data_IF_983606697632
#
_entry.id   IF_983606697632
#
_cell.length_a   1.000
_cell.length_b   1.000
_cell.length_c   1.000
_cell.angle_alpha   90.00
_cell.angle_beta   90.00
_cell.angle_gamma   90.00
#
_symmetry.space_group_name_H-M   'P 1'
#
loop_
_entity.id
_entity.type
_entity.pdbx_description
1 polymer ?
#
# COMPACT_ATOMS: atom_id res chain seq x y z
N UNK A 1 -12.00 -7.84 26.73
CA UNK A 1 -11.60 -6.56 26.84
C UNK A 1 -11.22 -6.51 25.56
N UNK A 2 -12.48 -5.61 24.30
CA UNK A 2 -12.55 -5.28 23.10
C UNK A 2 -11.45 -4.40 22.51
N UNK A 3 -10.21 -4.52 22.04
CA UNK A 3 -8.84 -3.55 22.12
C UNK A 3 -8.89 -3.20 20.28
N UNK A 4 -8.52 -1.81 20.35
CA UNK A 4 -8.43 -1.50 18.71
C UNK A 4 -7.77 -2.14 17.45
N UNK A 5 -8.64 -2.72 16.32
CA UNK A 5 -7.82 -3.30 15.96
C UNK A 5 -9.14 -5.08 15.66
N UNK A 6 -9.82 -4.71 16.58
CA UNK A 6 -11.04 -6.18 17.28
C UNK A 6 -11.90 -5.94 15.77
N UNK A 7 -11.88 -7.06 15.49
CA UNK A 7 -13.47 -7.28 14.74
C UNK A 7 -14.57 -7.47 15.13
N UNK A 8 -15.43 -6.39 14.89
CA UNK A 8 -16.69 -6.74 16.22
C UNK A 8 -18.04 -6.57 14.85
N UNK A 9 -18.91 -7.28 15.28
CA UNK A 9 -20.02 -7.82 14.42
C UNK A 9 -21.74 -6.88 15.31
N UNK A 10 -21.68 -6.06 14.35
CA UNK A 10 -23.13 -5.15 14.98
C UNK A 10 -24.25 -5.46 13.95
N UNK A 11 -25.58 -5.85 14.59
CA UNK A 11 -26.99 -6.71 14.61
C UNK A 11 -26.99 -5.42 13.40
N UNK A 12 -26.96 -4.24 12.82
CA UNK A 12 -27.51 -3.20 12.42
C UNK A 12 -26.43 -3.02 10.81
N UNK A 13 -25.54 -2.82 11.24
CA UNK A 13 -24.08 -2.23 10.50
C UNK A 13 -23.36 -3.41 9.85
N UNK A 14 -23.30 -4.73 10.18
CA UNK A 14 -22.84 -6.24 9.96
C UNK A 14 -21.37 -5.63 10.48
N UNK A 15 -20.34 -6.25 9.91
CA UNK A 15 -18.92 -6.22 10.22
C UNK A 15 -17.97 -5.09 10.69
N UNK A 16 -17.60 -4.62 11.25
CA UNK A 16 -16.65 -3.95 11.25
C UNK A 16 -15.19 -3.59 12.22
N UNK A 17 -14.25 -2.87 11.77
CA UNK A 17 -13.14 -2.69 12.61
C UNK A 17 -12.81 -1.74 13.66
N UNK A 18 -12.96 -2.26 15.12
CA UNK A 18 -12.40 -1.07 16.24
C UNK A 18 -10.91 -0.36 15.71
N UNK A 19 -11.24 1.05 15.69
CA UNK A 19 -10.27 1.83 15.04
C UNK A 19 -9.56 2.49 16.29
N UNK A 20 -10.46 2.62 17.59
CA UNK A 20 -10.18 3.47 18.59
C UNK A 20 -11.08 2.93 19.66
N UNK A 21 -10.69 2.92 21.20
CA UNK A 21 -11.27 2.56 22.18
C UNK A 21 -11.49 3.39 23.03
N UNK A 22 -12.61 3.84 24.04
CA UNK A 22 -11.95 4.87 24.27
C UNK A 22 -13.34 4.68 25.83
N UNK A 23 -12.87 4.17 26.48
CA UNK A 23 -13.53 4.03 28.03
C UNK A 23 -14.47 2.49 27.43
N UNK A 24 -16.02 2.88 27.76
CA UNK A 24 -17.15 1.60 27.32
C UNK A 24 -17.58 1.93 25.90
N UNK A 25 -16.81 2.75 25.04
CA UNK A 25 -16.85 3.29 23.53
C UNK A 25 -15.76 2.94 23.04
N UNK A 26 -15.79 2.35 21.78
CA UNK A 26 -15.40 2.29 20.51
C UNK A 26 -15.75 3.08 19.27
N UNK A 27 -14.76 3.87 18.74
CA UNK A 27 -14.78 4.12 17.22
C UNK A 27 -14.84 2.92 16.10
N UNK A 28 -15.76 2.86 15.62
CA UNK A 28 -15.20 1.35 14.23
C UNK A 28 -15.67 2.08 13.33
N UNK A 29 -15.16 1.00 12.30
CA UNK A 29 -15.09 1.34 10.59
C UNK A 29 -15.96 -0.17 10.03
N UNK A 30 -16.96 0.49 9.46
CA UNK A 30 -17.65 -0.67 9.20
C UNK A 30 -17.56 -0.34 7.87
N UNK A 31 -17.06 -1.65 7.22
CA UNK A 31 -16.67 -1.86 5.82
C UNK A 31 -17.97 -1.80 5.30
N UNK A 32 -18.03 -1.04 3.91
CA UNK A 32 -18.95 -0.15 3.27
C UNK A 32 -19.77 -1.46 2.39
N UNK A 33 -20.79 -1.98 2.38
CA UNK A 33 -21.21 -2.61 1.48
C UNK A 33 -21.15 -2.07 -0.01
N UNK A 34 -21.01 -2.34 -1.03
CA UNK A 34 -21.18 -1.46 -2.40
C UNK A 34 -21.64 -0.22 -2.71
N UNK A 35 -21.17 1.33 -2.37
CA UNK A 35 -21.62 1.95 -3.52
C UNK A 35 -21.19 3.27 -2.49
N UNK A 36 -20.67 3.61 -1.16
CA UNK A 36 -20.54 4.43 -0.55
C UNK A 36 -18.83 4.76 -0.14
N UNK A 37 -18.33 5.39 -0.93
CA UNK A 37 -16.56 5.81 -0.61
C UNK A 37 -15.70 6.10 0.50
N UNK A 38 -17.23 6.35 1.36
CA UNK A 38 -16.43 6.49 3.17
C UNK A 38 -17.43 6.22 3.99
N UNK A 39 -16.91 4.80 4.46
CA UNK A 39 -17.84 4.51 5.72
C UNK A 39 -18.18 5.35 7.09
N UNK A 40 -19.09 5.75 7.49
CA UNK A 40 -19.43 6.28 8.55
C UNK A 40 -18.58 5.99 9.92
N UNK A 41 -17.25 6.43 10.32
CA UNK A 41 -16.90 5.99 11.19
C UNK A 41 -18.21 6.23 12.08
N UNK A 42 -18.48 5.20 13.21
CA UNK A 42 -19.45 5.78 14.43
C UNK A 42 -19.20 5.06 16.01
N UNK A 43 -18.95 5.88 16.89
CA UNK A 43 -18.89 5.70 18.13
C UNK A 43 -20.35 4.59 18.54
N UNK A 44 -19.50 3.64 19.13
CA UNK A 44 -21.12 2.59 19.60
C UNK A 44 -20.50 2.15 21.04
N UNK A 45 -20.93 1.60 21.62
CA UNK A 45 -21.29 0.74 23.10
C UNK A 45 -20.68 -0.52 22.79
N UNK A 46 -19.38 -0.94 23.75
CA UNK A 46 -19.07 -2.01 23.17
C UNK A 46 -19.78 -3.35 24.19
N UNK A 47 -20.81 -2.89 24.86
CA UNK A 47 -21.39 -3.92 25.73
C UNK A 47 -22.81 -4.63 25.00
N UNK A 48 -22.79 -4.48 23.59
CA UNK A 48 -23.83 -4.42 22.39
C UNK A 48 -22.89 -5.41 21.26
N UNK A 49 -21.86 -6.41 21.63
CA UNK A 49 -20.97 -6.63 20.66
C UNK A 49 -21.13 -7.98 20.72
N UNK A 50 -21.79 -9.17 20.65
CA UNK A 50 -21.20 -10.51 20.22
C UNK A 50 -19.89 -10.90 19.60
N UNK A 51 -18.92 -11.16 20.14
CA UNK A 51 -17.50 -11.41 19.82
C UNK A 51 -18.09 -13.24 19.13
N UNK A 52 -18.06 -13.02 17.41
CA UNK A 52 -18.21 -14.57 16.79
C UNK A 52 -17.14 -14.64 16.80
N UNK A 53 -16.65 -15.76 17.57
CA UNK A 53 -15.24 -16.19 17.86
C UNK A 53 -14.35 -16.70 16.65
N UNK A 54 -12.85 -15.99 16.91
CA UNK A 54 -11.99 -16.00 15.91
C UNK A 54 -11.63 -17.71 15.28
N UNK A 55 -12.41 -17.77 14.19
CA UNK A 55 -11.89 -19.58 13.42
C UNK A 55 -11.02 -18.68 12.42
N UNK A 56 -10.05 -18.08 12.49
CA UNK A 56 -8.27 -17.73 11.82
C UNK A 56 -7.49 -17.81 13.38
N UNK A 57 -6.66 -19.17 13.32
CA UNK A 57 -5.85 -19.58 14.13
C UNK A 57 -5.02 -18.35 14.38
N UNK A 58 -4.67 -17.23 15.05
CA UNK A 58 -3.34 -16.22 14.39
C UNK A 58 -1.90 -16.53 14.17
N UNK A 59 -2.17 -18.19 14.29
CA UNK A 59 -0.55 -18.74 12.98
C UNK A 59 -0.89 -18.44 11.97
N UNK A 60 -2.20 -18.41 11.53
CA UNK A 60 -2.11 -19.12 10.00
C UNK A 60 -2.58 -17.38 8.88
N UNK A 61 -2.14 -16.30 9.38
CA UNK A 61 -2.84 -14.91 8.59
C UNK A 61 -1.38 -15.32 7.70
N UNK A 62 -1.00 -15.77 6.26
CA UNK A 62 0.30 -15.70 4.94
C UNK A 62 0.84 -14.88 5.36
N UNK A 63 2.11 -14.75 5.25
CA UNK A 63 2.87 -13.23 5.49
C UNK A 63 2.75 -12.69 4.20
N UNK A 64 2.83 -11.20 3.82
CA UNK A 64 2.54 -10.68 3.01
C UNK A 64 3.21 -10.32 2.31
N UNK A 65 3.31 -10.69 1.08
CA UNK A 65 4.14 -11.08 -0.34
C UNK A 65 4.02 -9.40 -0.82
N UNK A 66 5.19 -9.51 -1.26
CA UNK A 66 5.33 -8.24 -2.22
C UNK A 66 6.32 -8.10 -3.50
N UNK A 67 5.73 -7.68 -4.58
CA UNK A 67 6.87 -7.43 -5.86
C UNK A 67 6.94 -6.36 -6.23
N UNK A 68 8.51 -5.82 -6.93
CA UNK A 68 8.11 -4.78 -7.75
C UNK A 68 7.95 -4.57 -9.27
N UNK A 69 6.98 -3.36 -9.07
CA UNK A 69 6.95 -2.42 -10.50
C UNK A 69 7.97 -1.42 -10.94
N UNK A 70 7.73 -1.45 -11.91
CA UNK A 70 8.49 0.02 -13.02
C UNK A 70 7.46 0.61 -13.78
N UNK A 71 7.30 1.54 -13.68
CA UNK A 71 6.43 2.94 -14.10
C UNK A 71 7.22 3.88 -15.28
N UNK A 72 7.09 3.67 -16.66
CA UNK A 72 7.82 4.81 -17.43
C UNK A 72 7.13 6.16 -17.37
N UNK A 73 8.03 7.07 -17.43
CA UNK A 73 7.27 8.90 -17.06
C UNK A 73 7.42 9.81 -17.98
N UNK A 74 6.86 9.97 -18.21
CA UNK A 74 6.68 11.13 -19.35
C UNK A 74 7.96 12.78 -19.40
N UNK A 75 8.35 12.35 -19.69
CA UNK A 75 9.70 13.91 -20.16
C UNK A 75 9.00 15.06 -19.26
N UNK A 76 9.20 15.47 -18.51
CA UNK A 76 9.06 17.34 -17.86
C UNK A 76 10.68 17.28 -17.75
N UNK A 77 10.08 19.06 -17.40
CA UNK A 77 11.38 19.71 -16.69
C UNK A 77 11.25 20.02 -15.21
N UNK A 78 10.38 19.29 -14.80
CA UNK A 78 10.17 19.18 -13.39
C UNK A 78 11.27 17.93 -12.50
N UNK A 79 11.32 17.08 -13.76
CA UNK A 79 12.28 15.65 -13.42
C UNK A 79 13.92 15.99 -13.83
N UNK A 80 14.58 14.93 -12.34
CA UNK A 80 15.68 15.60 -12.91
C UNK A 80 16.76 15.44 -14.25
N UNK A 81 17.77 16.27 -14.63
CA UNK A 81 18.50 16.12 -16.20
C UNK A 81 18.83 14.21 -16.24
N UNK A 82 18.66 13.85 -17.19
CA UNK A 82 18.56 12.83 -17.70
C UNK A 82 20.59 13.15 -18.62
N UNK A 83 21.24 12.05 -18.22
CA UNK A 83 22.64 11.90 -18.85
C UNK A 83 22.48 11.70 -20.42
N UNK A 84 21.28 10.76 -20.90
CA UNK A 84 21.20 10.00 -21.89
C UNK A 84 19.32 10.22 -22.12
N UNK A 85 19.47 10.90 -22.83
CA UNK A 85 17.73 11.26 -23.49
C UNK A 85 16.94 10.23 -24.36
N UNK A 86 17.47 9.17 -24.60
CA UNK A 86 17.34 7.83 -25.23
C UNK A 86 16.52 6.74 -24.16
N UNK A 87 17.33 7.55 -22.51
CA UNK A 87 16.36 6.75 -21.38
C UNK A 87 15.19 7.16 -21.26
N UNK A 88 14.04 6.21 -20.86
CA UNK A 88 13.01 7.09 -19.78
C UNK A 88 13.34 6.97 -18.78
N UNK A 89 12.35 8.36 -18.21
CA UNK A 89 12.63 8.32 -16.73
C UNK A 89 11.56 6.98 -15.92
N UNK A 90 12.28 6.68 -14.89
CA UNK A 90 11.38 5.52 -14.22
C UNK A 90 10.40 6.14 -12.99
N UNK A 91 9.98 5.32 -12.58
CA UNK A 91 9.15 5.08 -11.03
C UNK A 91 9.29 3.66 -11.06
N UNK A 92 10.03 3.13 -9.60
CA UNK A 92 10.17 1.51 -9.00
C UNK A 92 9.51 2.26 -7.71
N UNK A 93 8.73 1.00 -7.37
CA UNK A 93 8.06 0.72 -6.53
C UNK A 93 7.81 -0.56 -5.83
N UNK A 94 7.18 -1.06 -4.37
CA UNK A 94 6.72 -2.39 -4.29
C UNK A 94 4.80 -2.09 -4.20
N UNK A 95 4.40 -3.10 -4.40
CA UNK A 95 3.14 -3.54 -4.03
C UNK A 95 2.76 -5.19 -3.24
N UNK A 96 1.57 -5.08 -2.83
CA UNK A 96 0.83 -6.49 -2.34
C UNK A 96 0.22 -7.50 -3.93
N UNK A 97 -0.75 -6.01 -4.11
CA UNK A 97 -1.38 -5.80 -5.43
C UNK A 97 -0.88 -6.18 -6.72
N UNK A 98 -1.45 -6.67 -7.80
CA UNK A 98 -0.96 -6.57 -9.37
C UNK A 98 -0.50 -6.03 -9.51
N UNK A 99 0.37 -5.36 -10.22
CA UNK A 99 1.31 -4.10 -10.68
C UNK A 99 0.02 -2.87 -11.29
N UNK A 100 -0.33 -3.68 -12.48
CA UNK A 100 -1.90 -2.93 -12.96
C UNK A 100 -2.81 -2.23 -12.21
N UNK A 101 -3.05 -3.10 -10.81
CA UNK A 101 -4.32 -2.16 -10.15
C UNK A 101 -3.23 -1.05 -9.68
N UNK A 102 -2.47 -1.57 -8.98
CA UNK A 102 -1.73 -0.46 -8.07
C UNK A 102 -1.19 0.94 -9.41
N UNK A 103 -1.21 0.70 -10.66
CA UNK A 103 -0.74 1.37 -11.62
C UNK A 103 -2.21 2.24 -11.86
N UNK A 104 -3.34 1.59 -12.08
CA UNK A 104 -4.77 1.94 -11.88
C UNK A 104 -5.05 3.36 -10.42
N UNK A 105 -4.74 2.85 -9.12
CA UNK A 105 -4.33 3.37 -8.36
C UNK A 105 -3.88 4.48 -8.53
N UNK A 106 -2.66 4.58 -8.49
CA UNK A 106 -1.71 5.62 -8.97
C UNK A 106 -2.61 6.74 -10.05
N UNK A 107 -3.09 6.97 -11.18
CA UNK A 107 -3.79 7.30 -11.95
C UNK A 107 -4.77 8.05 -12.05
N UNK A 108 -5.92 6.97 -10.44
CA UNK A 108 -7.33 7.37 -10.29
C UNK A 108 -6.61 8.60 -9.41
N UNK A 109 -5.39 9.28 -8.59
CA UNK A 109 -4.89 9.54 -7.36
C UNK A 109 -5.58 9.20 -6.14
N UNK A 110 -5.24 9.41 -5.20
CA UNK A 110 -5.86 8.87 -3.94
C UNK A 110 -4.54 8.77 -2.48
N UNK A 111 -5.07 8.66 -1.13
CA UNK A 111 -3.97 8.43 -0.49
C UNK A 111 -2.42 8.45 -0.48
N UNK A 112 -2.72 7.09 -1.03
CA UNK A 112 -1.14 6.23 -1.25
C UNK A 112 -0.94 6.36 -2.59
N UNK A 113 -1.30 7.20 -3.29
CA UNK A 113 -0.78 7.09 -4.85
C UNK A 113 0.54 8.13 -4.91
N UNK A 114 1.40 7.79 -5.82
CA UNK A 114 2.47 8.86 -6.02
C UNK A 114 2.22 9.35 -6.59
N UNK A 115 2.53 11.50 -6.48
CA UNK A 115 2.30 12.47 -7.02
C UNK A 115 3.02 11.98 -8.65
N UNK A 116 4.01 11.75 -8.39
CA UNK A 116 5.01 11.87 -9.84
C UNK A 116 4.60 10.70 -10.93
N UNK A 117 4.14 9.76 -10.06
CA UNK A 117 2.87 8.58 -11.30
C UNK A 117 1.71 9.25 -11.74
N UNK A 118 0.91 9.97 -10.88
CA UNK A 118 -0.02 10.17 -11.17
C UNK A 118 0.30 11.65 -12.04
N UNK A 119 1.28 12.75 -12.08
CA UNK A 119 0.96 13.24 -13.18
C UNK A 119 1.83 13.12 -14.14
N UNK A 120 2.73 12.02 -14.27
CA UNK A 120 3.51 11.71 -15.61
C UNK A 120 3.91 10.72 -15.34
N UNK A 121 3.24 9.55 -14.66
CA UNK A 121 2.91 8.04 -15.23
C UNK A 121 2.45 7.68 -16.41
N UNK A 122 3.18 7.24 -17.57
CA UNK A 122 2.69 6.58 -19.08
C UNK A 122 2.19 5.09 -18.84
N UNK A 123 3.04 4.16 -18.68
CA UNK A 123 2.79 2.88 -18.72
C UNK A 123 3.94 1.83 -18.08
N UNK A 124 3.45 0.87 -17.63
CA UNK A 124 4.28 -0.07 -16.52
C UNK A 124 4.90 -0.96 -17.82
N UNK A 125 6.82 -0.99 -17.33
CA UNK A 125 7.51 -1.65 -17.79
C UNK A 125 8.05 -3.28 -17.35
N UNK A 126 6.74 -4.02 -17.74
CA UNK A 126 6.96 -5.62 -17.28
C UNK A 126 8.82 -6.07 -17.55
N UNK A 127 9.43 -5.97 -18.81
CA UNK A 127 10.71 -6.02 -19.02
C UNK A 127 11.59 -5.65 -18.10
N UNK A 128 11.48 -4.83 -17.00
CA UNK A 128 12.28 -3.89 -16.11
C UNK A 128 11.89 -4.74 -14.55
N UNK A 129 11.06 -5.76 -14.36
CA UNK A 129 10.80 -5.97 -13.34
C UNK A 129 10.30 -7.49 -13.09
N UNK A 130 9.98 -8.01 -14.01
CA UNK A 130 9.35 -9.43 -14.32
C UNK A 130 10.48 -10.50 -13.36
N UNK A 131 11.83 -10.43 -13.16
CA UNK A 131 13.23 -10.89 -13.06
C UNK A 131 13.38 -10.50 -11.80
N UNK A 132 12.51 -9.87 -11.03
CA UNK A 132 12.97 -9.97 -9.29
C UNK A 132 11.29 -10.72 -8.93
N UNK A 133 12.09 -11.85 -8.20
CA UNK A 133 11.38 -12.10 -7.66
C UNK A 133 10.09 -11.20 -5.99
N UNK A 134 9.29 -11.78 -5.92
CA UNK A 134 8.93 -11.61 -4.59
C UNK A 134 8.88 -11.91 -3.39
N UNK A 135 9.10 -10.91 -2.34
CA UNK A 135 9.63 -11.47 -1.13
C UNK A 135 8.25 -11.09 -0.24
N UNK A 136 8.63 -11.97 0.89
CA UNK A 136 7.78 -11.35 2.17
C UNK A 136 8.48 -10.58 3.18
N UNK A 137 7.74 -9.55 3.78
CA UNK A 137 7.90 -8.85 5.01
C UNK A 137 8.24 -7.65 4.57
N UNK A 138 7.65 -6.57 5.07
CA UNK A 138 8.43 -4.79 4.54
C UNK A 138 9.44 -4.85 4.52
N UNK A 139 10.65 -5.38 5.39
CA UNK A 139 12.18 -4.90 5.32
C UNK A 139 12.78 -5.30 4.13
N UNK A 140 12.15 -6.65 4.05
CA UNK A 140 13.18 -7.39 2.63
C UNK A 140 12.14 -6.53 1.38
N UNK A 141 10.72 -5.93 1.70
CA UNK A 141 10.26 -5.76 0.18
C UNK A 141 11.06 -4.31 0.03
N UNK A 142 11.34 -3.45 0.98
CA UNK A 142 12.14 -2.15 1.02
C UNK A 142 13.36 -2.38 0.10
N UNK A 143 14.04 -3.68 0.39
CA UNK A 143 15.43 -4.04 0.05
C UNK A 143 15.29 -4.47 -1.64
N UNK A 144 14.25 -5.42 -1.46
CA UNK A 144 14.01 -5.50 -3.23
C UNK A 144 13.81 -4.31 -4.04
N UNK A 145 13.01 -2.87 -3.39
CA UNK A 145 12.23 -1.80 -3.91
C UNK A 145 13.78 -1.00 -4.45
N UNK A 146 14.88 -0.87 -3.18
CA UNK A 146 15.85 -0.34 -3.20
C UNK A 146 17.17 -0.92 -4.52
N UNK A 147 17.10 -2.23 -4.68
CA UNK A 147 17.73 -3.13 -5.20
C UNK A 147 17.80 -2.38 -6.65
N UNK A 148 16.48 -3.20 -6.91
CA UNK A 148 16.03 -2.42 -8.48
C UNK A 148 16.22 -1.48 -8.79
N UNK A 149 15.66 -0.11 -8.08
CA UNK A 149 16.03 0.88 -8.40
C UNK A 149 17.73 1.42 -8.43
N UNK A 150 18.73 0.72 -7.58
CA UNK A 150 20.08 0.65 -7.98
C UNK A 150 20.61 0.24 -9.54
N UNK A 151 20.06 -1.15 -9.48
CA UNK A 151 20.45 -1.97 -10.85
C UNK A 151 19.73 -1.12 -12.01
N UNK A 152 18.44 -0.54 -12.14
CA UNK A 152 17.88 0.59 -13.07
C UNK A 152 18.97 1.65 -12.98
N UNK A 153 19.25 1.86 -12.13
CA UNK A 153 20.58 3.45 -12.41
C UNK A 153 21.56 2.71 -12.79
N UNK A 154 22.35 1.68 -12.35
CA UNK A 154 23.26 0.98 -12.84
C UNK A 154 23.18 0.54 -14.13
N UNK A 155 22.13 0.90 -14.85
CA UNK A 155 21.61 0.67 -16.42
C UNK A 155 21.89 2.13 -16.57
N UNK A 156 22.15 3.31 -16.44
CA UNK A 156 21.76 4.73 -16.46
C UNK A 156 20.48 5.13 -17.46
N UNK A 157 19.49 4.43 -15.86
CA UNK A 157 18.08 4.88 -16.04
C UNK A 157 18.11 5.97 -15.14
N UNK A 158 17.19 7.19 -15.40
CA UNK A 158 16.70 8.02 -14.02
C UNK A 158 15.95 7.56 -13.46
N UNK A 159 15.91 7.40 -12.20
CA UNK A 159 14.93 6.73 -11.38
C UNK A 159 14.20 7.30 -9.87
N UNK A 160 13.21 7.79 -9.88
CA UNK A 160 12.31 7.46 -8.60
C UNK A 160 11.92 6.65 -8.19
N UNK A 161 11.96 7.02 -6.76
CA UNK A 161 11.47 5.22 -5.90
C UNK A 161 10.82 5.82 -4.94
N UNK A 162 9.55 4.82 -4.56
CA UNK A 162 8.71 5.14 -3.53
C UNK A 162 9.49 5.22 -2.39
N UNK A 163 10.12 4.23 -1.75
CA UNK A 163 10.27 4.20 -0.55
C UNK A 163 11.62 5.34 -0.71
N UNK A 164 11.89 6.59 0.14
CA UNK A 164 13.45 7.02 0.80
C UNK A 164 13.78 5.92 1.69
N UNK A 165 15.24 6.12 1.17
CA UNK A 165 16.17 4.81 1.88
C UNK A 165 15.38 4.88 3.44
N UNK A 166 15.34 3.86 4.19
CA UNK A 166 15.51 3.29 5.44
C UNK A 166 14.94 4.08 6.61
N UNK A 167 14.16 3.97 7.64
CA UNK A 167 12.77 3.41 7.47
C UNK A 167 11.69 3.49 7.49
N UNK A 168 10.47 3.06 7.77
CA UNK A 168 9.34 3.26 8.08
C UNK A 168 9.22 4.30 9.31
N UNK A 169 9.13 5.92 8.79
CA UNK A 169 8.48 6.45 9.74
C UNK A 169 7.18 6.11 9.81
N UNK A 170 6.90 5.10 11.11
CA UNK A 170 5.56 4.34 12.29
C UNK A 170 6.06 3.07 11.43
N UNK A 171 7.09 2.38 12.00
CA UNK A 171 6.36 1.55 12.74
C UNK A 171 5.08 1.71 13.72
N UNK A 172 4.28 1.03 13.50
CA UNK A 172 3.21 1.53 15.39
C UNK A 172 3.88 0.96 15.80
N UNK A 173 4.36 1.71 16.59
CA UNK A 173 4.67 1.36 18.43
C UNK A 173 3.82 0.86 18.91
N UNK A 174 4.27 -0.56 19.08
CA UNK A 174 3.21 -1.59 19.96
C UNK A 174 3.22 -1.11 21.60
#
# INVERSE_FOLDING_TARGET
>A
MIGAGALVDHDVFGRGTVLAVRGTNGDVYFDGQEGTPKGPTRTVQLKRLSVLEASADPAQIPPRSYGVYVIELRDSAELPPRSDSSKPYLYVGITENPPADRFAIHKTGGRTASKVVYTHGLYLRPDLYRSYERVTGDVAACELEQRAATDLRGQGFVVDAGAPGLPFGKLRKR
#
